data_IF_214660138018
#
_entry.id   IF_214660138018
#
_cell.length_a   1.000
_cell.length_b   1.000
_cell.length_c   1.000
_cell.angle_alpha   90.00
_cell.angle_beta   90.00
_cell.angle_gamma   90.00
#
_symmetry.space_group_name_H-M   'P 1'
#
loop_
_entity.id
_entity.type
_entity.pdbx_description
1 polymer ?
#
# COMPACT_ATOMS: atom_id res chain seq x y z
N UNK A 1 -34.10 16.49 4.39
CA UNK A 1 -32.42 16.23 4.60
C UNK A 1 -32.40 14.57 4.00
N UNK A 2 -31.53 14.40 3.13
CA UNK A 2 -31.02 13.03 2.34
C UNK A 2 -29.42 13.07 3.25
N UNK A 3 -29.62 12.01 4.70
CA UNK A 3 -28.15 11.92 5.17
C UNK A 3 -27.62 11.48 3.73
N UNK A 4 -26.04 11.41 3.66
CA UNK A 4 -25.36 11.33 2.60
C UNK A 4 -25.15 9.93 2.95
N UNK A 5 -25.23 8.74 2.47
CA UNK A 5 -25.38 7.39 2.35
C UNK A 5 -24.34 6.76 1.03
N UNK A 6 -23.55 5.73 1.65
CA UNK A 6 -22.10 4.84 0.61
C UNK A 6 -23.19 4.33 -0.31
N UNK A 7 -22.15 4.35 -1.36
CA UNK A 7 -23.23 3.66 -2.42
C UNK A 7 -22.86 2.19 -2.67
N UNK A 8 -22.27 1.73 -1.53
CA UNK A 8 -22.49 0.03 -1.58
C UNK A 8 -23.49 -0.05 -0.30
N UNK A 9 -23.54 0.85 0.28
CA UNK A 9 -24.62 0.54 1.70
C UNK A 9 -23.51 0.39 2.89
N UNK A 10 -22.13 0.43 2.83
CA UNK A 10 -21.37 0.37 4.22
C UNK A 10 -21.78 1.38 5.05
N UNK A 11 -21.17 1.08 5.98
CA UNK A 11 -21.19 2.15 7.23
C UNK A 11 -19.77 3.21 7.20
N UNK A 12 -20.06 3.76 7.63
CA UNK A 12 -18.91 5.58 7.29
C UNK A 12 -17.61 4.36 7.79
N UNK A 13 -17.39 3.79 9.12
CA UNK A 13 -16.21 3.21 9.86
C UNK A 13 -15.83 1.67 8.87
N UNK A 14 -16.54 1.38 8.02
CA UNK A 14 -16.13 -0.04 7.31
C UNK A 14 -15.41 -0.03 5.83
N UNK A 15 -14.27 -0.82 5.98
CA UNK A 15 -13.34 -0.82 5.33
C UNK A 15 -14.46 -1.93 3.99
N UNK A 16 -13.88 -1.83 3.05
CA UNK A 16 -14.16 -2.57 1.74
C UNK A 16 -13.34 -3.80 2.12
N UNK A 17 -14.26 -4.67 1.26
CA UNK A 17 -13.87 -6.09 1.70
C UNK A 17 -12.25 -6.28 0.81
N UNK A 18 -11.67 -6.98 1.76
CA UNK A 18 -9.91 -7.22 1.12
C UNK A 18 -9.50 -9.12 0.94
N UNK A 19 -8.89 -9.13 0.14
CA UNK A 19 -8.69 -10.44 0.07
C UNK A 19 -7.02 -10.21 0.03
N UNK A 20 -6.18 -11.18 0.79
CA UNK A 20 -4.63 -11.25 0.47
C UNK A 20 -4.05 -12.98 0.49
N UNK A 21 -3.66 -12.84 -0.84
CA UNK A 21 -2.76 -14.00 -1.07
C UNK A 21 -1.61 -13.78 -1.33
N UNK A 22 -1.16 -15.15 -0.41
CA UNK A 22 0.54 -14.66 0.01
C UNK A 22 1.11 -15.76 -1.07
N UNK A 23 2.04 -15.98 -1.42
CA UNK A 23 3.52 -16.15 -2.12
C UNK A 23 2.70 -16.89 -3.88
N UNK A 24 1.69 -16.13 -4.68
CA UNK A 24 1.35 -16.04 -6.11
C UNK A 24 2.76 -16.42 -6.87
N UNK A 25 3.90 -15.93 -6.33
CA UNK A 25 4.94 -16.15 -7.46
C UNK A 25 5.48 -17.15 -6.78
N UNK A 26 6.06 -17.71 -7.89
CA UNK A 26 7.29 -19.41 -8.00
C UNK A 26 8.40 -18.37 -7.30
N UNK A 27 9.06 -16.90 -8.13
CA UNK A 27 10.59 -16.33 -8.03
C UNK A 27 10.72 -15.85 -6.90
N UNK A 28 9.60 -16.05 -5.73
CA UNK A 28 10.48 -15.64 -4.59
C UNK A 28 9.52 -15.12 -3.43
N UNK A 29 9.86 -14.21 -2.54
CA UNK A 29 8.49 -14.05 -1.61
C UNK A 29 7.41 -13.06 -2.31
N UNK A 30 6.82 -13.02 -2.42
CA UNK A 30 5.44 -12.47 -2.65
C UNK A 30 4.09 -12.18 -2.54
N UNK A 31 3.37 -11.09 -2.61
CA UNK A 31 2.16 -11.00 -1.83
C UNK A 31 1.24 -10.11 -3.17
N UNK A 32 -0.09 -10.84 -2.90
CA UNK A 32 -1.06 -10.19 -3.54
C UNK A 32 -2.09 -9.57 -2.57
N UNK A 33 -2.83 -8.18 -2.71
CA UNK A 33 -3.70 -7.96 -1.88
C UNK A 33 -4.89 -7.35 -3.04
N UNK A 34 -5.71 -7.39 -2.54
CA UNK A 34 -7.20 -6.78 -3.34
C UNK A 34 -8.19 -6.23 -3.13
N UNK A 35 -8.62 -5.27 -2.70
CA UNK A 35 -9.29 -3.99 -2.01
C UNK A 35 -10.51 -3.73 -2.81
N UNK A 36 -12.05 -4.10 -2.54
CA UNK A 36 -12.69 -3.94 -3.16
C UNK A 36 -13.41 -5.32 -4.46
N UNK A 37 -14.13 -4.95 -5.10
CA UNK A 37 -14.24 -6.30 -6.32
C UNK A 37 -15.12 -7.52 -5.58
N UNK A 38 -15.75 -7.03 -5.39
CA UNK A 38 -16.63 -8.49 -4.62
C UNK A 38 -18.49 -8.33 -4.93
N UNK A 39 -19.21 -7.91 -5.87
CA UNK A 39 -20.33 -8.62 -5.96
C UNK A 39 -20.79 -9.87 -6.72
N UNK A 40 -21.06 -10.97 -6.70
CA UNK A 40 -21.13 -11.79 -7.48
C UNK A 40 -22.88 -11.73 -8.14
N UNK A 41 -23.21 -10.17 -7.97
CA UNK A 41 -24.41 -10.49 -8.43
C UNK A 41 -24.17 -8.56 -9.55
N UNK A 42 -24.59 -8.62 -10.66
CA UNK A 42 -24.30 -7.88 -11.62
C UNK A 42 -24.53 -6.40 -11.91
N UNK A 43 -24.56 -5.14 -10.66
CA UNK A 43 -25.40 -4.46 -10.46
C UNK A 43 -24.13 -2.83 -10.46
N UNK A 44 -23.40 -3.19 -9.77
CA UNK A 44 -22.57 -1.93 -9.58
C UNK A 44 -21.42 -1.74 -9.82
N UNK A 45 -20.63 -0.49 -10.36
CA UNK A 45 -19.25 -0.17 -10.45
C UNK A 45 -18.66 -0.11 -9.48
N UNK A 46 -17.76 -1.52 -9.44
CA UNK A 46 -16.83 -2.00 -8.48
C UNK A 46 -15.61 -1.29 -8.14
N UNK A 47 -15.70 -0.86 -7.40
CA UNK A 47 -14.13 0.46 -7.30
C UNK A 47 -13.23 -0.85 -6.96
N UNK A 48 -12.31 -1.43 -7.39
CA UNK A 48 -11.31 -3.00 -7.21
C UNK A 48 -9.92 -1.92 -7.42
N UNK A 49 -9.12 -2.17 -6.45
CA UNK A 49 -7.60 -2.20 -6.00
C UNK A 49 -6.98 -3.17 -6.32
N UNK A 50 -5.68 -3.43 -6.87
CA UNK A 50 -5.43 -5.00 -6.63
C UNK A 50 -3.91 -4.97 -7.22
N UNK A 51 -2.89 -5.00 -6.51
CA UNK A 51 -1.38 -4.94 -6.43
C UNK A 51 -0.81 -6.16 -6.14
N UNK A 52 -0.12 -6.09 -6.47
CA UNK A 52 1.10 -7.55 -5.91
C UNK A 52 2.67 -6.61 -5.89
N UNK A 53 3.20 -6.76 -4.79
CA UNK A 53 4.10 -6.96 -4.36
C UNK A 53 5.01 -8.40 -4.45
N UNK A 54 6.46 -8.20 -4.94
CA UNK A 54 7.63 -9.49 -4.41
C UNK A 54 8.78 -8.18 -4.15
N UNK A 55 9.83 -9.14 -3.19
CA UNK A 55 10.66 -8.86 -3.29
C UNK A 55 11.69 -9.84 -3.05
N UNK A 56 13.00 -9.06 -3.92
CA UNK A 56 14.29 -9.83 -4.25
C UNK A 56 15.30 -9.94 -3.62
N UNK A 57 16.18 -10.35 -3.02
CA UNK A 57 17.29 -9.81 -2.82
C UNK A 57 18.74 -10.47 -3.76
N UNK A 58 19.83 -9.52 -4.01
CA UNK A 58 20.80 -9.68 -4.63
C UNK A 58 21.87 -8.98 -3.52
N UNK A 59 23.17 -10.00 -4.59
CA UNK A 59 24.30 -9.21 -3.84
C UNK A 59 24.51 -7.58 -3.99
N UNK A 60 24.52 -6.71 -3.22
CA UNK A 60 25.13 -5.44 -3.19
C UNK A 60 26.16 -5.11 -4.04
N UNK A 61 26.32 -4.83 -5.75
CA UNK A 61 27.51 -4.69 -6.72
C UNK A 61 27.65 -3.21 -6.46
N UNK A 62 27.02 -2.44 -5.48
CA UNK A 62 27.46 -0.92 -5.64
C UNK A 62 29.15 -0.86 -5.12
N UNK A 63 30.14 -0.24 -6.07
CA UNK A 63 31.41 -0.34 -5.81
C UNK A 63 31.01 1.61 -5.43
N UNK A 64 30.99 1.64 -4.07
CA UNK A 64 30.97 2.90 -3.80
C UNK A 64 31.88 3.34 -2.45
N UNK A 65 32.91 3.61 -3.20
CA UNK A 65 34.34 4.23 -1.88
C UNK A 65 33.75 5.09 -0.85
N UNK A 66 32.41 5.12 -0.40
CA UNK A 66 32.17 5.87 0.79
C UNK A 66 32.33 5.67 2.10
N UNK A 67 33.02 5.92 2.74
CA UNK A 67 33.88 5.11 4.23
C UNK A 67 32.54 5.40 5.13
N UNK A 68 32.11 4.23 5.82
CA UNK A 68 31.00 3.76 6.25
C UNK A 68 29.61 3.12 5.93
N UNK A 69 30.37 3.18 4.31
CA UNK A 69 28.93 2.22 3.69
C UNK A 69 29.23 0.80 3.62
N UNK A 70 30.13 -0.04 4.56
CA UNK A 70 30.17 -1.48 4.43
C UNK A 70 29.50 -2.34 4.77
N UNK A 71 28.46 -1.87 5.75
CA UNK A 71 27.42 -2.98 6.85
C UNK A 71 26.05 -2.59 6.22
N UNK A 72 25.50 -1.69 5.46
CA UNK A 72 24.03 -1.23 5.52
C UNK A 72 23.72 -1.71 4.35
N UNK A 73 22.19 -2.47 4.59
CA UNK A 73 21.65 -3.00 3.30
C UNK A 73 21.53 -1.85 2.65
N UNK A 74 21.11 -2.24 1.46
CA UNK A 74 20.79 -1.25 0.48
C UNK A 74 19.14 -1.18 0.12
N UNK A 75 18.13 -0.33 0.08
CA UNK A 75 16.55 -0.86 -0.13
C UNK A 75 16.57 0.06 -1.62
N UNK A 76 15.95 -0.52 -2.60
CA UNK A 76 14.36 0.19 -3.59
C UNK A 76 13.58 -0.19 -3.96
N UNK A 77 12.72 0.58 -4.16
CA UNK A 77 11.50 0.17 -4.40
C UNK A 77 11.04 0.85 -5.97
N UNK A 78 10.30 -0.46 -6.83
CA UNK A 78 9.80 -0.07 -7.95
C UNK A 78 8.21 0.12 -8.11
N UNK A 79 7.83 1.11 -8.72
CA UNK A 79 6.13 0.92 -8.49
C UNK A 79 6.15 0.17 -10.95
N UNK A 80 5.18 -0.64 -10.96
CA UNK A 80 5.13 -1.11 -12.62
C UNK A 80 3.42 -0.37 -12.23
N UNK A 81 2.77 0.84 -13.32
CA UNK A 81 1.41 0.79 -13.33
C UNK A 81 1.02 -0.47 -14.42
N UNK A 82 -0.27 -0.25 -13.96
CA UNK A 82 -1.42 -1.24 -15.04
C UNK A 82 -1.12 -0.99 -16.22
N UNK A 83 -0.97 0.22 -16.88
CA UNK A 83 -0.71 0.54 -18.28
C UNK A 83 0.33 1.62 -18.57
N UNK A 84 1.02 2.25 -19.38
CA UNK A 84 1.77 2.80 -20.07
C UNK A 84 3.00 3.31 -19.07
N UNK A 85 3.44 4.50 -19.61
CA UNK A 85 4.35 5.25 -18.94
C UNK A 85 4.94 4.99 -17.20
N UNK A 86 5.68 5.16 -16.22
CA UNK A 86 5.77 5.53 -14.94
C UNK A 86 4.86 7.15 -15.28
N UNK A 87 4.11 7.38 -14.20
CA UNK A 87 3.70 8.91 -13.94
C UNK A 87 4.37 9.29 -12.44
N UNK A 88 4.28 10.86 -12.77
CA UNK A 88 5.00 11.34 -11.72
C UNK A 88 4.01 11.19 -10.06
N UNK A 89 3.18 10.77 -10.32
CA UNK A 89 2.26 10.55 -8.34
C UNK A 89 3.26 8.87 -8.53
N UNK A 90 3.13 7.97 -8.88
CA UNK A 90 3.83 6.58 -8.74
C UNK A 90 5.29 7.33 -8.56
N UNK A 91 6.20 7.56 -9.00
CA UNK A 91 7.08 8.30 -8.26
C UNK A 91 7.47 8.11 -6.68
N UNK A 92 5.81 9.44 -6.38
CA UNK A 92 6.07 9.77 -5.40
C UNK A 92 5.38 8.52 -4.57
N UNK A 93 4.85 7.79 -4.57
CA UNK A 93 4.23 6.45 -3.71
C UNK A 93 5.92 5.99 -3.47
N UNK A 94 6.78 5.81 -4.55
CA UNK A 94 7.61 5.19 -4.90
C UNK A 94 8.39 5.57 -3.65
N UNK A 95 8.95 6.76 -3.85
CA UNK A 95 10.02 7.64 -2.50
C UNK A 95 8.93 7.05 -1.11
N UNK A 96 7.82 7.20 -1.38
CA UNK A 96 7.32 7.26 0.43
C UNK A 96 7.80 5.61 0.99
N UNK A 97 6.97 4.62 -0.13
CA UNK A 97 7.32 3.10 -0.02
C UNK A 97 8.96 2.99 0.41
N UNK A 98 9.44 3.59 -0.35
CA UNK A 98 10.85 3.06 0.06
C UNK A 98 11.61 4.04 1.64
N UNK A 99 10.99 4.97 1.87
CA UNK A 99 11.41 5.20 3.28
C UNK A 99 10.54 4.64 4.15
N UNK A 100 9.45 4.38 3.83
CA UNK A 100 8.51 3.44 4.71
C UNK A 100 9.65 1.52 5.18
N UNK A 101 9.99 1.49 4.09
CA UNK A 101 10.31 0.21 3.90
C UNK A 101 11.71 0.52 5.22
N UNK A 102 13.11 1.31 4.68
CA UNK A 102 13.96 1.76 5.09
C UNK A 102 13.36 1.84 6.81
N UNK A 103 12.99 2.64 7.26
CA UNK A 103 12.10 3.31 8.48
C UNK A 103 11.92 1.52 9.32
N UNK A 104 10.94 1.26 8.88
CA UNK A 104 10.61 -0.04 9.47
C UNK A 104 11.59 -1.41 9.26
N UNK A 105 12.38 -2.02 8.40
CA UNK A 105 13.13 -3.07 8.56
C UNK A 105 14.50 -2.61 9.24
N UNK A 106 14.31 -3.98 10.35
CA UNK A 106 16.25 -4.30 11.17
C UNK A 106 16.97 -4.41 10.35
N UNK A 107 17.65 -3.17 9.78
CA UNK A 107 19.17 -3.19 9.33
C UNK A 107 19.79 -4.00 9.84
N UNK A 108 20.38 -4.00 11.13
CA UNK A 108 21.29 -4.72 11.88
C UNK A 108 21.54 -5.81 11.73
N UNK A 109 20.86 -6.94 11.02
CA UNK A 109 20.51 -8.37 10.89
C UNK A 109 20.94 -8.38 8.84
N UNK A 110 21.03 -7.91 8.24
CA UNK A 110 20.80 -8.35 7.05
C UNK A 110 21.83 -8.01 6.18
N UNK A 111 22.98 -7.90 6.64
CA UNK A 111 24.03 -7.75 5.77
C UNK A 111 24.21 -6.75 4.89
N UNK A 112 24.91 -6.77 4.32
CA UNK A 112 25.87 -6.67 2.61
C UNK A 112 24.72 -7.00 1.65
N UNK A 113 23.83 -6.99 1.71
CA UNK A 113 22.61 -7.04 0.61
C UNK A 113 21.44 -6.19 -0.30
N UNK A 114 21.35 -5.84 -1.75
CA UNK A 114 20.72 -5.45 -2.14
C UNK A 114 18.80 -6.01 -1.99
N UNK A 115 17.81 -5.36 -1.28
CA UNK A 115 16.83 -5.68 -1.16
C UNK A 115 16.04 -4.69 -1.88
N UNK A 116 15.63 -5.63 -3.21
CA UNK A 116 14.76 -4.51 -4.14
C UNK A 116 13.27 -5.31 -4.19
N UNK A 117 12.68 -4.53 -3.70
CA UNK A 117 10.86 -4.83 -3.62
C UNK A 117 10.48 -4.05 -5.11
N UNK A 118 9.58 -5.09 -5.33
CA UNK A 118 8.95 -4.31 -7.07
C UNK A 118 7.05 -4.60 -6.97
N UNK A 119 6.43 -3.56 -6.98
CA UNK A 119 5.20 -3.47 -6.80
C UNK A 119 4.36 -3.44 -8.53
N UNK A 120 3.75 -4.58 -8.45
CA UNK A 120 2.77 -4.12 -10.06
C UNK A 120 1.38 -3.99 -9.71
N UNK A 121 0.90 -2.69 -10.32
CA UNK A 121 -0.59 -2.35 -9.70
C UNK A 121 -1.29 -3.64 -11.01
N UNK A 122 -2.28 -3.96 -10.85
CA UNK A 122 -3.52 -4.79 -11.51
C UNK A 122 -4.31 -4.51 -11.77
N UNK A 123 -5.10 -4.02 -10.74
CA UNK A 123 -6.37 -2.34 -10.63
C UNK A 123 -6.04 -1.70 -10.00
N UNK A 124 -6.45 -0.58 -10.66
CA UNK A 124 -6.15 1.09 -10.04
C UNK A 124 -7.22 1.36 -9.96
N UNK A 125 -8.01 1.45 -8.89
CA UNK A 125 -9.01 2.10 -7.85
C UNK A 125 -8.72 2.91 -7.09
N UNK A 126 -9.57 3.43 -6.39
CA UNK A 126 -9.11 4.21 -4.67
C UNK A 126 -8.30 3.71 -4.02
N UNK A 127 -7.49 4.18 -3.20
CA UNK A 127 -6.89 3.57 -2.31
C UNK A 127 -5.12 3.34 -2.77
N UNK A 128 -4.97 3.60 -3.85
CA UNK A 128 -3.44 2.75 -4.52
C UNK A 128 -2.60 3.03 -3.52
N UNK A 129 -2.13 4.01 -2.53
CA UNK A 129 -1.25 4.50 -1.89
C UNK A 129 -1.29 3.35 -0.55
N UNK A 130 -2.24 3.20 0.06
CA UNK A 130 -2.32 2.37 1.01
C UNK A 130 -2.39 0.41 0.67
N UNK A 131 -3.11 0.35 -0.56
CA UNK A 131 -3.10 -1.09 -1.04
C UNK A 131 -1.15 -1.31 -0.90
N UNK A 132 -0.43 -0.54 -2.19
CA UNK A 132 1.08 -0.64 -2.05
C UNK A 132 1.67 -0.79 -1.06
N UNK A 133 1.45 -0.01 0.11
CA UNK A 133 2.15 0.43 1.40
C UNK A 133 1.59 -1.14 2.25
N UNK A 134 0.45 -1.75 2.84
CA UNK A 134 0.01 -3.14 2.52
C UNK A 134 0.50 -3.76 2.20
N UNK A 135 0.40 -4.07 0.46
CA UNK A 135 1.38 -4.93 -0.03
C UNK A 135 2.58 -4.90 0.39
N UNK A 136 3.46 -3.89 0.52
CA UNK A 136 5.21 -4.08 0.66
C UNK A 136 5.21 -4.75 1.93
N UNK A 137 4.31 -4.12 2.90
CA UNK A 137 4.40 -4.62 4.01
C UNK A 137 4.77 -6.19 4.93
N UNK A 138 3.26 -6.94 4.06
CA UNK A 138 3.37 -8.17 3.97
C UNK A 138 3.96 -9.03 3.31
N UNK A 139 4.54 -8.42 2.35
CA UNK A 139 5.44 -8.87 1.34
C UNK A 139 6.83 -9.14 2.51
N UNK A 140 7.23 -8.21 2.65
CA UNK A 140 7.89 -7.62 3.93
C UNK A 140 8.13 -9.12 5.33
N UNK A 141 6.87 -9.26 5.26
CA UNK A 141 6.91 -10.38 6.46
C UNK A 141 7.40 -11.78 6.01
N UNK A 142 6.64 -11.53 4.74
CA UNK A 142 6.79 -13.55 3.98
C UNK A 142 8.18 -13.25 3.79
N UNK A 143 8.94 -12.85 3.14
CA UNK A 143 10.45 -12.30 2.58
C UNK A 143 11.15 -13.45 4.04
N UNK A 144 10.89 -13.08 5.22
CA UNK A 144 11.18 -13.16 5.99
C UNK A 144 12.48 -12.20 6.42
N UNK A 145 11.65 -10.57 6.55
CA UNK A 145 12.82 -9.38 7.16
C UNK A 145 12.31 -8.72 8.14
N UNK A 146 13.07 -9.04 9.19
CA UNK A 146 12.77 -8.63 10.30
C UNK A 146 12.38 -6.86 10.89
N UNK A 147 11.10 -6.97 10.53
CA UNK A 147 10.74 -5.77 10.78
C UNK A 147 10.35 -5.52 12.45
N UNK A 148 10.62 -3.87 12.82
CA UNK A 148 10.04 -3.56 14.22
C UNK A 148 8.91 -3.43 14.27
N UNK A 149 7.86 -3.14 13.81
CA UNK A 149 6.89 -3.41 13.81
C UNK A 149 6.22 -3.66 12.43
N UNK A 150 4.55 -4.03 12.58
CA UNK A 150 3.90 -4.11 11.67
C UNK A 150 2.86 -2.96 11.39
N UNK A 151 2.86 -2.42 10.78
CA UNK A 151 1.56 -1.09 10.55
C UNK A 151 0.89 -1.38 9.48
N UNK A 152 -0.32 -0.55 9.56
CA UNK A 152 -1.55 -0.58 8.62
C UNK A 152 -1.90 0.16 7.49
N UNK A 153 -1.37 0.51 6.03
CA UNK A 153 -2.67 1.93 6.13
C UNK A 153 -3.66 1.39 5.82
N UNK A 154 -4.65 2.85 5.73
CA UNK A 154 -6.02 2.95 5.02
C UNK A 154 -6.42 4.28 4.88
N UNK A 155 -6.82 4.42 3.87
CA UNK A 155 -7.54 6.07 3.06
C UNK A 155 -8.80 6.13 4.02
N UNK A 156 -8.41 7.95 4.26
CA UNK A 156 -9.94 8.36 4.50
C UNK A 156 -10.25 9.10 3.56
N UNK A 157 -11.85 9.44 3.56
CA UNK A 157 -11.91 10.90 3.01
C UNK A 157 -12.71 11.84 4.00
N UNK A 158 -12.37 12.77 3.86
CA UNK A 158 -12.95 13.84 4.81
C UNK A 158 -14.18 14.64 4.16
N UNK A 159 -15.76 14.49 4.86
CA UNK A 159 -16.37 14.67 4.10
C UNK A 159 -16.68 16.21 3.94
N UNK A 160 -17.30 17.07 2.70
CA UNK A 160 -17.64 17.94 2.92
C UNK A 160 -18.54 18.88 3.01
N UNK A 161 -19.78 17.44 3.60
CA UNK A 161 -21.20 18.31 4.31
C UNK A 161 -20.65 17.94 5.89
N UNK A 162 -20.74 18.72 6.69
CA UNK A 162 -20.74 18.92 8.32
C UNK A 162 -21.60 17.92 9.16
N UNK A 163 -22.72 17.63 8.79
CA UNK A 163 -24.28 17.23 9.35
C UNK A 163 -24.14 15.53 10.05
N UNK A 164 -23.02 14.54 9.49
CA UNK A 164 -22.52 13.30 10.29
C UNK A 164 -21.14 13.88 10.35
N UNK A 165 -20.90 12.34 10.98
CA UNK A 165 -19.42 11.97 10.74
C UNK A 165 -18.41 12.65 9.82
N UNK A 166 -17.31 13.62 10.77
CA UNK A 166 -16.88 14.17 9.39
C UNK A 166 -15.65 13.31 8.43
N UNK A 167 -15.70 12.04 8.34
CA UNK A 167 -15.00 11.31 7.54
C UNK A 167 -15.36 10.17 7.36
N UNK A 168 -14.89 9.45 6.26
CA UNK A 168 -15.34 8.03 5.91
C UNK A 168 -13.58 7.01 5.40
N UNK A 169 -14.26 5.56 5.60
CA UNK A 169 -12.50 4.87 6.20
C UNK A 169 -12.98 4.37 4.66
N UNK A 170 -11.92 4.01 3.88
CA UNK A 170 -11.70 3.71 2.32
C UNK A 170 -12.70 4.00 1.78
N UNK A 171 -12.78 5.28 0.67
CA UNK A 171 -13.61 5.74 0.09
C UNK A 171 -13.50 5.35 -1.07
N UNK A 172 -14.53 5.15 -1.72
CA UNK A 172 -14.44 4.65 -3.36
C UNK A 172 -14.01 5.86 -4.00
N UNK A 173 -13.74 5.60 -5.26
CA UNK A 173 -13.22 6.27 -6.62
C UNK A 173 -14.23 7.97 -6.66
N UNK A 174 -15.35 7.17 -6.86
CA UNK A 174 -16.92 8.29 -6.87
C UNK A 174 -16.79 8.88 -5.45
N UNK A 175 -17.08 7.98 -4.28
CA UNK A 175 -17.49 9.05 -3.02
C UNK A 175 -16.39 10.14 -2.97
N UNK A 176 -14.76 9.90 -3.19
CA UNK A 176 -13.52 10.81 -2.95
C UNK A 176 -13.62 11.80 -4.16
N UNK A 177 -14.69 11.68 -4.72
CA UNK A 177 -14.87 12.73 -6.12
C UNK A 177 -16.04 13.67 -5.92
N UNK A 178 -16.96 13.07 -5.34
CA UNK A 178 -18.12 13.66 -5.38
C UNK A 178 -18.36 14.39 -3.98
N UNK A 179 -18.40 13.37 -3.08
CA UNK A 179 -18.30 13.72 -2.01
C UNK A 179 -17.32 13.69 -0.78
N UNK A 180 -16.12 13.69 -1.01
CA UNK A 180 -15.03 13.92 -0.12
C UNK A 180 -14.31 15.61 -0.46
N UNK A 181 -13.85 16.18 0.22
CA UNK A 181 -12.93 17.20 -0.08
C UNK A 181 -11.85 16.81 0.07
N UNK A 182 -10.70 16.21 0.67
CA UNK A 182 -9.70 15.70 1.10
C UNK A 182 -9.53 14.00 0.69
N UNK A 183 -8.67 13.46 0.56
CA UNK A 183 -8.63 12.24 0.80
C UNK A 183 -7.02 12.09 1.34
N UNK A 184 -7.24 11.30 2.78
CA UNK A 184 -6.02 10.78 3.22
C UNK A 184 -5.34 10.02 3.70
N UNK A 185 -4.28 9.46 3.11
CA UNK A 185 -3.64 8.02 3.92
C UNK A 185 -3.09 7.89 4.93
N UNK A 186 -3.39 7.06 5.85
CA UNK A 186 -2.57 7.16 7.07
C UNK A 186 -2.12 5.37 7.22
N UNK A 187 -0.76 5.97 8.09
CA UNK A 187 -0.03 4.53 7.78
C UNK A 187 0.01 4.52 9.97
N UNK A 188 -0.73 3.37 10.26
CA UNK A 188 -1.02 3.34 11.46
C UNK A 188 -0.01 2.30 12.10
N UNK A 189 0.68 2.79 12.65
CA UNK A 189 1.61 1.94 13.73
C UNK A 189 1.11 1.21 14.75
N UNK A 190 0.92 -0.08 15.44
CA UNK A 190 0.25 -0.61 16.89
C UNK A 190 0.50 0.09 17.68
N UNK A 191 1.90 0.87 18.30
CA UNK A 191 2.67 0.86 19.28
C UNK A 191 2.26 2.00 19.21
N UNK A 192 1.94 3.28 18.58
CA UNK A 192 2.04 4.40 19.11
C UNK A 192 0.90 5.02 19.53
N UNK A 193 -0.04 4.07 20.26
CA UNK A 193 -1.44 4.38 20.78
C UNK A 193 -1.24 4.25 22.30
N UNK A 194 -0.01 4.48 22.52
CA UNK A 194 -0.04 3.97 24.69
C UNK A 194 1.21 5.41 25.10
#
# INVERSE_FOLDING_TARGET
MVGFTRVDGRSFCDLRQFSVELNPLKSGPSCRITVGGSSSDGGSVDDCTAVMAVIYFSPDNKNRNAVGAYHRPTFEVYIRPKTGPVKGYIRAIECSLLKTLQDLVDSSALGKVLVSARIQVLVEGSGLLSACLNALITCALVSGLKLREVPHAVQFGVLRCNDSTGFIIDPTSDELREHCLAGITMLCSPQTGV
#
